data_IF_613157727675
#
_entry.id   IF_613157727675
#
_cell.length_a   1.000
_cell.length_b   1.000
_cell.length_c   1.000
_cell.angle_alpha   90.00
_cell.angle_beta   90.00
_cell.angle_gamma   90.00
#
_symmetry.space_group_name_H-M   'P 1'
#
loop_
_entity.id
_entity.type
_entity.pdbx_description
1 polymer ?
#
# COMPACT_ATOMS: atom_id res chain seq x y z
N UNK A 1 -22.99 1.87 28.93
CA UNK A 1 -22.89 1.16 27.58
C UNK A 1 -23.31 2.03 26.46
N UNK A 2 -24.49 2.91 26.47
CA UNK A 2 -24.99 3.68 25.49
C UNK A 2 -23.60 4.76 25.22
N UNK A 3 -22.79 5.47 25.95
CA UNK A 3 -21.49 6.15 25.72
C UNK A 3 -20.73 5.92 24.99
N UNK A 4 -20.53 4.28 24.95
CA UNK A 4 -19.45 3.50 24.16
C UNK A 4 -19.86 3.19 22.63
N UNK A 5 -21.28 2.76 22.85
CA UNK A 5 -21.96 2.87 21.39
C UNK A 5 -21.89 4.40 21.02
N UNK A 6 -22.36 5.13 21.18
CA UNK A 6 -22.22 6.40 20.89
C UNK A 6 -20.99 6.80 20.26
N UNK A 7 -19.92 6.98 21.20
CA UNK A 7 -18.51 7.56 20.92
C UNK A 7 -17.95 6.30 19.67
N UNK A 8 -18.41 5.31 19.61
CA UNK A 8 -18.20 4.18 18.37
C UNK A 8 -18.90 4.19 16.87
N UNK A 9 -20.52 5.21 17.60
CA UNK A 9 -21.12 5.76 16.31
C UNK A 9 -20.47 6.51 15.66
N UNK A 10 -19.40 7.76 16.16
CA UNK A 10 -19.31 9.16 16.18
C UNK A 10 -17.69 8.99 15.11
N UNK A 11 -17.41 7.78 15.58
CA UNK A 11 -16.26 7.34 15.34
C UNK A 11 -15.84 6.82 13.90
N UNK A 12 -17.38 6.05 13.52
CA UNK A 12 -17.30 5.22 12.47
C UNK A 12 -18.06 6.28 10.93
N UNK A 13 -18.70 7.26 11.31
CA UNK A 13 -19.38 8.14 10.58
C UNK A 13 -18.20 8.96 10.17
N UNK A 14 -17.34 9.73 11.15
CA UNK A 14 -16.27 10.19 10.90
C UNK A 14 -15.41 9.66 9.56
N UNK A 15 -14.87 8.05 9.93
CA UNK A 15 -14.03 7.65 9.31
C UNK A 15 -14.34 7.05 7.56
N UNK A 16 -15.85 7.18 7.51
CA UNK A 16 -16.32 6.56 6.65
C UNK A 16 -17.23 7.33 5.50
N UNK A 17 -17.73 8.46 6.34
CA UNK A 17 -18.26 9.31 5.88
C UNK A 17 -17.40 9.67 4.02
N UNK A 18 -18.13 9.88 3.15
CA UNK A 18 -18.08 10.37 1.52
C UNK A 18 -16.91 9.44 1.15
N UNK A 19 -16.57 8.18 1.57
CA UNK A 19 -15.34 7.40 1.39
C UNK A 19 -16.92 6.52 0.21
N UNK A 20 -15.76 5.69 -0.74
CA UNK A 20 -16.52 4.78 -1.77
C UNK A 20 -16.40 3.28 -1.19
N UNK A 21 -17.74 2.52 -1.61
CA UNK A 21 -17.64 1.10 -1.24
C UNK A 21 -16.76 0.45 -1.84
N UNK A 22 -15.53 -0.45 -1.44
CA UNK A 22 -14.72 -1.00 -2.43
C UNK A 22 -15.18 -2.58 -2.87
N UNK A 23 -15.98 -3.47 -2.23
CA UNK A 23 -16.78 -4.19 -2.36
C UNK A 23 -18.11 -4.29 -2.07
N UNK A 24 -19.53 -5.15 -2.64
CA UNK A 24 -20.41 -5.17 -2.04
C UNK A 24 -20.63 -5.71 -0.54
N UNK A 25 -21.44 -5.08 -0.18
CA UNK A 25 -21.43 -5.01 1.63
C UNK A 25 -23.02 -5.77 1.96
N UNK A 26 -22.61 -6.90 2.48
CA UNK A 26 -23.64 -8.09 2.40
C UNK A 26 -23.78 -8.02 3.86
N UNK A 27 -25.45 -8.36 4.10
CA UNK A 27 -25.61 -8.71 5.83
C UNK A 27 -25.78 -9.95 6.12
N UNK A 28 -26.16 -10.58 7.44
CA UNK A 28 -25.85 -11.76 7.17
C UNK A 28 -26.63 -12.95 7.18
N UNK A 29 -27.87 -12.55 5.84
CA UNK A 29 -28.31 -13.13 5.32
C UNK A 29 -28.19 -12.91 3.95
N UNK A 30 -27.38 -12.22 3.05
CA UNK A 30 -26.95 -12.35 1.72
C UNK A 30 -27.68 -10.63 1.01
N UNK A 31 -28.45 -10.04 1.51
CA UNK A 31 -29.10 -8.92 1.06
C UNK A 31 -27.75 -8.24 0.96
N UNK A 32 -27.92 -7.78 -0.16
CA UNK A 32 -26.62 -6.32 -0.63
C UNK A 32 -27.36 -4.93 0.45
N UNK A 33 -26.65 -4.74 1.18
CA UNK A 33 -26.60 -3.10 1.87
C UNK A 33 -25.81 -2.46 1.08
N UNK A 34 -25.47 -2.16 -0.17
CA UNK A 34 -24.54 -1.14 -0.73
C UNK A 34 -23.47 -2.16 -2.00
N UNK A 35 -23.59 -1.49 -2.76
CA UNK A 35 -22.89 -2.13 -3.84
C UNK A 35 -21.34 -0.98 -3.96
N UNK A 36 -20.21 -1.93 -4.70
CA UNK A 36 -18.94 -1.32 -4.85
C UNK A 36 -19.33 -0.12 -5.33
N UNK A 37 -18.71 1.04 -5.61
CA UNK A 37 -18.83 2.35 -6.16
C UNK A 37 -19.33 3.54 -5.10
N UNK A 38 -20.97 2.74 -4.71
CA UNK A 38 -21.61 3.54 -3.39
C UNK A 38 -20.89 4.39 -2.58
N UNK A 39 -21.24 5.61 -2.06
CA UNK A 39 -20.66 6.26 -1.02
C UNK A 39 -20.73 6.40 0.19
N UNK A 40 -20.42 6.07 1.00
CA UNK A 40 -21.22 6.10 2.90
C UNK A 40 -21.98 7.26 2.62
N UNK A 41 -23.09 7.23 2.76
CA UNK A 41 -23.92 8.47 3.20
C UNK A 41 -23.95 7.88 4.85
N UNK A 42 -24.24 9.15 5.85
CA UNK A 42 -24.51 9.03 7.25
C UNK A 42 -25.70 7.78 7.40
N UNK A 43 -26.40 7.95 6.62
CA UNK A 43 -28.13 6.93 6.55
C UNK A 43 -27.47 5.47 6.35
N UNK A 44 -26.61 5.06 5.62
CA UNK A 44 -26.21 4.11 5.05
C UNK A 44 -24.72 3.52 6.14
N UNK A 45 -24.63 4.33 6.88
CA UNK A 45 -23.23 3.67 7.88
C UNK A 45 -24.54 3.75 9.28
N UNK A 46 -25.56 4.11 9.41
CA UNK A 46 -26.04 4.03 10.21
C UNK A 46 -27.10 2.38 10.48
N UNK A 47 -27.50 2.23 8.99
CA UNK A 47 -27.82 1.22 8.86
C UNK A 47 -27.21 0.12 8.97
N UNK A 48 -25.45 0.24 8.40
CA UNK A 48 -24.73 -0.91 8.69
C UNK A 48 -24.92 -1.80 10.10
N UNK A 49 -24.50 -0.13 11.18
CA UNK A 49 -23.96 -0.29 12.50
C UNK A 49 -25.78 -0.67 13.12
N UNK A 50 -26.73 -1.00 12.86
CA UNK A 50 -28.01 -0.95 13.44
C UNK A 50 -28.16 -2.71 13.10
N UNK A 51 -27.52 -2.82 11.65
CA UNK A 51 -27.79 -4.52 11.12
C UNK A 51 -26.96 -5.59 12.29
N UNK A 52 -25.95 -5.17 12.65
CA UNK A 52 -24.74 -5.99 13.50
C UNK A 52 -24.55 -6.70 12.99
N UNK A 53 -24.34 -7.38 11.35
CA UNK A 53 -24.50 -8.25 10.99
C UNK A 53 -22.76 -8.57 9.98
N UNK A 54 -22.87 -7.26 10.15
CA UNK A 54 -21.49 -6.83 8.47
C UNK A 54 -20.45 -6.75 9.55
N UNK A 55 -19.33 -7.95 9.27
CA UNK A 55 -17.95 -8.16 10.06
C UNK A 55 -16.81 -7.65 9.35
N UNK A 56 -16.85 -6.97 8.27
CA UNK A 56 -16.23 -6.53 7.16
C UNK A 56 -16.59 -4.94 6.62
N UNK A 57 -15.50 -4.19 6.81
CA UNK A 57 -16.17 -3.30 5.75
C UNK A 57 -14.90 -2.59 4.75
N UNK A 58 -15.09 -2.79 3.55
CA UNK A 58 -13.77 -2.31 2.74
C UNK A 58 -13.76 -1.07 1.89
N UNK A 59 -13.52 0.05 2.27
CA UNK A 59 -13.43 1.27 1.40
C UNK A 59 -12.22 1.59 0.49
N UNK A 60 -12.96 2.14 -0.13
CA UNK A 60 -12.24 2.61 -1.42
C UNK A 60 -11.16 3.91 -0.99
N UNK A 61 -9.81 4.15 -0.68
CA UNK A 61 -9.22 5.09 -0.22
C UNK A 61 -8.69 5.67 -1.68
N UNK A 62 -9.19 6.99 -2.40
CA UNK A 62 -8.73 7.41 -3.73
C UNK A 62 -7.29 8.50 -3.54
N UNK A 63 -7.67 9.05 -1.83
CA UNK A 63 -6.06 9.65 -1.63
C UNK A 63 -5.14 9.31 -1.20
N UNK A 64 -4.43 8.14 -2.02
CA UNK A 64 -3.41 7.61 -1.47
C UNK A 64 -2.17 8.32 -1.61
N UNK A 65 -1.58 8.25 -0.46
CA UNK A 65 -0.02 8.45 -0.26
C UNK A 65 0.58 7.88 -1.20
N UNK A 66 1.72 8.32 -2.01
CA UNK A 66 3.09 7.37 -2.69
C UNK A 66 4.19 8.23 -2.71
N UNK A 67 4.99 7.27 -3.14
CA UNK A 67 6.12 7.91 -3.30
C UNK A 67 6.64 7.96 -4.92
N UNK A 68 6.83 8.93 -5.58
CA UNK A 68 7.06 8.52 -7.30
C UNK A 68 8.69 7.86 -7.27
N UNK A 69 8.55 7.05 -8.66
CA UNK A 69 9.89 5.63 -8.59
C UNK A 69 10.11 5.92 -9.98
N UNK A 70 11.51 6.00 -10.27
CA UNK A 70 12.08 6.44 -11.35
C UNK A 70 13.35 5.48 -11.65
N UNK A 71 13.77 4.93 -12.52
CA UNK A 71 15.13 4.15 -13.20
C UNK A 71 15.92 4.68 -11.83
N UNK A 72 17.02 3.77 -11.26
CA UNK A 72 18.32 4.26 -11.14
C UNK A 72 19.70 4.34 -12.23
N UNK A 73 19.96 5.39 -12.28
CA UNK A 73 21.04 5.55 -13.18
C UNK A 73 22.26 6.25 -12.71
N UNK A 74 23.19 5.84 -13.39
CA UNK A 74 25.06 6.39 -12.87
C UNK A 74 25.32 7.48 -14.04
N UNK A 75 26.35 7.86 -13.47
CA UNK A 75 27.41 8.76 -14.39
C UNK A 75 26.52 10.25 -15.18
N UNK A 76 27.19 11.11 -15.37
CA UNK A 76 26.74 12.35 -15.82
C UNK A 76 25.80 12.67 -16.68
N UNK A 77 25.61 11.73 -17.37
CA UNK A 77 24.54 11.74 -18.31
C UNK A 77 23.31 10.79 -18.39
N UNK A 78 23.15 10.75 -17.29
CA UNK A 78 22.40 8.80 -17.07
C UNK A 78 22.50 8.09 -18.03
N UNK A 79 23.70 7.51 -18.39
CA UNK A 79 24.02 6.82 -19.25
C UNK A 79 24.22 5.23 -19.01
N UNK A 80 24.17 5.29 -17.63
CA UNK A 80 24.31 3.89 -17.00
C UNK A 80 23.26 3.59 -16.50
N UNK A 81 21.98 2.38 -16.98
CA UNK A 81 21.03 2.18 -15.77
C UNK A 81 21.68 0.99 -14.91
N UNK A 82 21.64 1.45 -13.42
CA UNK A 82 21.85 0.54 -12.27
C UNK A 82 20.79 -0.43 -11.94
N UNK A 83 19.29 0.42 -12.06
CA UNK A 83 17.97 -0.78 -11.46
C UNK A 83 17.16 -0.05 -12.83
N UNK A 84 16.26 -0.78 -13.65
CA UNK A 84 15.44 -0.20 -14.05
C UNK A 84 13.90 0.15 -13.16
N UNK A 85 13.42 0.87 -14.25
CA UNK A 85 11.92 1.06 -13.66
C UNK A 85 11.01 -0.04 -13.57
N UNK A 86 11.13 -0.80 -14.18
CA UNK A 86 10.84 -2.09 -14.10
C UNK A 86 10.68 -2.75 -13.05
N UNK A 87 12.07 -3.41 -12.63
CA UNK A 87 12.49 -3.92 -11.93
C UNK A 87 12.26 -3.21 -10.09
N UNK A 88 11.95 -1.86 -9.88
CA UNK A 88 11.20 -1.40 -8.80
C UNK A 88 9.97 -1.12 -8.69
N UNK A 89 9.37 -1.51 -9.72
CA UNK A 89 7.51 -1.29 -9.70
C UNK A 89 7.11 -2.95 -8.92
N UNK A 90 7.90 -4.08 -9.54
CA UNK A 90 7.37 -5.46 -9.64
C UNK A 90 7.13 -5.51 -7.97
N UNK A 91 6.08 -6.22 -7.78
CA UNK A 91 6.12 -6.37 -6.02
C UNK A 91 4.90 -5.01 -5.07
N UNK A 92 5.29 -3.75 -6.29
CA UNK A 92 4.45 -2.88 -5.57
C UNK A 92 3.44 -2.63 -5.71
N UNK A 93 2.46 -1.47 -4.87
CA UNK A 93 1.24 -1.18 -5.20
C UNK A 93 1.28 0.00 -5.88
N UNK A 94 0.60 0.48 -7.05
CA UNK A 94 0.17 1.81 -7.47
C UNK A 94 -0.89 2.64 -6.71
N UNK A 95 -0.39 3.70 -6.37
CA UNK A 95 -0.89 5.19 -6.31
C UNK A 95 -1.42 6.19 -6.70
N UNK A 96 -1.26 6.03 -8.01
CA UNK A 96 -1.95 6.99 -9.17
C UNK A 96 -2.31 5.53 -9.95
N UNK A 97 -3.44 6.52 -11.20
CA UNK A 97 -4.13 5.55 -12.39
C UNK A 97 -2.86 5.76 -13.10
N UNK A 98 -3.15 4.58 -13.95
CA UNK A 98 -2.11 4.51 -15.02
C UNK A 98 -2.88 4.47 -16.54
N UNK A 99 -2.84 5.72 -17.35
CA UNK A 99 -3.61 5.56 -18.72
C UNK A 99 -2.38 5.33 -19.95
N UNK A 100 -3.54 4.86 -20.55
CA UNK A 100 -2.58 4.89 -22.05
C UNK A 100 -2.45 6.11 -22.62
N UNK A 101 -2.28 5.99 -23.79
CA UNK A 101 -1.74 7.20 -24.83
C UNK A 101 -3.36 7.88 -25.10
N UNK A 102 -4.00 7.63 -25.08
CA UNK A 102 -5.51 7.34 -26.13
C UNK A 102 -6.06 8.13 -24.32
N UNK A 103 -5.99 7.88 -23.24
CA UNK A 103 -7.02 8.75 -22.11
C UNK A 103 -7.45 7.59 -21.46
N UNK A 104 -7.20 5.98 -21.69
CA UNK A 104 -8.25 5.11 -21.22
C UNK A 104 -7.31 4.42 -19.80
N UNK A 105 -8.12 4.28 -18.69
CA UNK A 105 -7.19 3.90 -17.55
C UNK A 105 -7.11 2.28 -17.47
N UNK A 106 -5.38 2.06 -17.87
CA UNK A 106 -5.25 0.52 -18.04
C UNK A 106 -4.88 0.14 -16.46
N UNK A 107 -4.94 0.76 -15.34
CA UNK A 107 -4.22 0.25 -14.22
C UNK A 107 -5.01 1.61 -13.24
N UNK A 108 -5.24 0.85 -12.29
CA UNK A 108 -6.31 1.69 -11.16
C UNK A 108 -5.30 1.54 -9.97
N UNK A 109 -5.63 2.57 -8.55
CA UNK A 109 -4.58 3.17 -7.86
C UNK A 109 -5.05 1.30 -7.27
N UNK A 110 -4.29 1.41 -6.20
CA UNK A 110 -4.14 -0.07 -5.59
C UNK A 110 -4.03 -0.86 -5.76
N UNK A 111 -3.87 -1.08 -6.95
CA UNK A 111 -2.94 -2.75 -8.02
C UNK A 111 -2.27 -3.21 -7.04
N UNK A 112 -1.86 -4.17 -7.46
CA UNK A 112 -0.28 -4.54 -7.43
C UNK A 112 -0.12 -4.82 -8.71
N UNK A 113 1.64 -4.67 -8.73
CA UNK A 113 1.81 -4.60 -9.57
C UNK A 113 2.42 -5.74 -10.18
N UNK A 114 2.11 -6.89 -11.09
CA UNK A 114 2.83 -8.15 -11.54
C UNK A 114 3.95 -7.82 -12.52
N UNK A 115 4.64 -8.66 -12.93
CA UNK A 115 5.93 -8.38 -13.70
C UNK A 115 5.44 -7.86 -15.25
N UNK A 116 4.16 -8.94 -15.57
CA UNK A 116 3.99 -8.17 -16.74
C UNK A 116 3.17 -6.82 -16.89
N UNK A 117 2.43 -6.06 -15.99
CA UNK A 117 2.29 -4.99 -15.35
C UNK A 117 3.21 -4.19 -15.39
N UNK A 118 4.42 -3.96 -15.08
CA UNK A 118 5.37 -3.47 -15.05
C UNK A 118 6.25 -3.30 -16.25
N UNK A 119 6.16 -4.22 -17.21
CA UNK A 119 6.46 -4.40 -18.29
C UNK A 119 5.78 -3.03 -19.37
N UNK A 120 4.68 -3.31 -19.15
CA UNK A 120 3.26 -2.23 -19.79
C UNK A 120 3.74 -0.89 -18.98
N UNK A 121 3.67 -0.84 -18.08
CA UNK A 121 3.86 0.85 -17.31
C UNK A 121 5.17 1.29 -17.28
N UNK A 122 6.06 0.65 -17.36
CA UNK A 122 7.56 1.40 -17.98
C UNK A 122 7.98 1.26 -18.91
N UNK A 123 7.22 0.88 -19.89
CA UNK A 123 6.70 1.52 -21.15
C UNK A 123 6.36 2.81 -21.85
N UNK A 124 5.13 3.33 -20.70
CA UNK A 124 4.27 4.31 -20.92
C UNK A 124 4.69 5.28 -20.08
N UNK A 125 5.68 5.21 -18.82
CA UNK A 125 5.74 6.37 -18.33
C UNK A 125 7.43 6.12 -17.62
N UNK A 126 8.32 7.14 -17.48
CA UNK A 126 9.61 7.27 -16.67
C UNK A 126 10.03 7.04 -15.41
N UNK A 127 8.44 7.41 -14.75
CA UNK A 127 8.12 7.48 -14.03
C UNK A 127 6.76 7.53 -13.28
N UNK A 128 6.72 7.35 -11.76
CA UNK A 128 5.28 5.92 -11.33
C UNK A 128 5.65 6.27 -10.04
N UNK A 129 4.05 6.88 -9.35
CA UNK A 129 3.82 6.93 -8.31
C UNK A 129 3.39 5.45 -7.21
N UNK A 130 3.95 5.32 -6.22
CA UNK A 130 3.70 3.64 -5.82
C UNK A 130 3.59 4.15 -4.23
N UNK A 131 2.42 3.31 -3.58
CA UNK A 131 2.75 3.19 -2.09
C UNK A 131 3.93 2.52 -1.84
N UNK A 132 4.50 3.43 -0.38
CA UNK A 132 5.82 3.30 0.86
C UNK A 132 5.06 2.97 1.85
N UNK A 133 6.01 2.11 2.68
CA UNK A 133 6.29 2.77 3.53
C UNK A 133 6.14 3.37 4.62
N UNK A 134 6.99 4.79 4.04
CA UNK A 134 7.15 6.15 3.96
C UNK A 134 6.33 6.85 4.48
N UNK A 135 5.14 6.91 3.26
CA UNK A 135 4.04 7.41 3.36
C UNK A 135 2.90 6.72 3.79
N UNK A 136 3.12 5.37 4.84
CA UNK A 136 2.00 4.37 5.17
C UNK A 136 1.40 5.35 6.12
N UNK A 137 -0.33 5.58 6.20
CA UNK A 137 -1.09 6.01 7.35
C UNK A 137 -1.64 5.13 8.24
N UNK A 138 -1.01 3.91 8.23
CA UNK A 138 -1.87 2.67 9.04
C UNK A 138 -1.50 3.61 10.63
N UNK A 139 -2.42 2.76 11.61
CA UNK A 139 -2.14 3.44 12.73
C UNK A 139 -1.04 2.59 14.11
N UNK A 140 -0.73 1.42 13.46
CA UNK A 140 -0.46 0.27 13.64
C UNK A 140 0.47 -0.76 12.65
N UNK A 141 1.73 -0.83 12.90
CA UNK A 141 3.01 -0.98 12.10
C UNK A 141 2.33 -0.27 10.68
N UNK A 142 2.66 -1.01 9.32
CA UNK A 142 2.99 -1.02 8.01
C UNK A 142 1.75 -1.48 7.30
N UNK A 143 1.08 -0.82 6.31
CA UNK A 143 -0.22 -1.89 5.87
C UNK A 143 0.46 -2.77 4.57
N UNK A 144 -0.52 -3.80 4.55
CA UNK A 144 -0.44 -4.86 3.74
C UNK A 144 0.23 -3.83 2.11
N UNK A 145 -0.58 -3.31 1.65
CA UNK A 145 -0.49 -2.93 0.27
C UNK A 145 0.42 -1.81 0.32
N UNK A 146 1.42 -0.89 1.94
CA UNK A 146 2.33 -0.11 1.99
C UNK A 146 3.77 -0.97 1.64
N UNK A 147 3.78 -2.19 2.07
CA UNK A 147 4.64 -2.76 2.13
C UNK A 147 5.21 -3.87 0.71
N UNK A 148 4.04 -4.36 0.32
CA UNK A 148 4.05 -4.74 -1.14
C UNK A 148 4.21 -6.42 -0.89
N UNK A 149 5.54 -6.68 -1.77
CA UNK A 149 6.41 -7.76 -1.50
C UNK A 149 6.99 -8.61 -0.31
N UNK A 150 6.81 -9.72 0.33
CA UNK A 150 7.84 -10.46 0.84
C UNK A 150 8.99 -11.06 -0.11
N UNK A 151 10.21 -10.85 0.34
CA UNK A 151 11.18 -11.31 -0.39
C UNK A 151 11.57 -12.33 -0.68
N UNK A 152 10.68 -12.85 0.49
CA UNK A 152 11.14 -14.45 0.66
C UNK A 152 10.42 -15.63 -0.43
N UNK A 153 9.45 -14.95 -0.34
CA UNK A 153 8.16 -16.08 -0.75
C UNK A 153 8.41 -15.18 -1.98
N UNK A 154 8.69 -14.32 -2.58
CA UNK A 154 8.29 -13.10 -3.69
C UNK A 154 6.32 -13.51 -4.30
N UNK A 155 5.61 -13.69 -2.71
CA UNK A 155 4.37 -13.28 -3.28
C UNK A 155 3.97 -12.00 -2.39
N UNK A 156 2.98 -11.60 -2.34
CA UNK A 156 2.30 -10.18 -1.60
C UNK A 156 2.31 -10.65 -0.41
N UNK A 157 3.12 -9.90 0.71
CA UNK A 157 2.73 -10.23 1.97
C UNK A 157 1.47 -10.55 2.90
N UNK A 158 1.26 -11.16 3.85
CA UNK A 158 0.66 -11.86 4.72
C UNK A 158 0.63 -10.61 5.77
N UNK A 159 -0.81 -10.48 6.64
CA UNK A 159 -0.96 -9.59 7.78
C UNK A 159 -0.36 -10.82 8.99
N UNK A 160 0.29 -10.12 9.95
CA UNK A 160 0.80 -10.40 10.87
C UNK A 160 2.66 -10.98 10.80
N UNK A 161 3.11 -10.39 9.28
CA UNK A 161 4.52 -10.80 8.96
C UNK A 161 5.39 -9.86 9.82
N UNK A 162 6.04 -10.25 10.76
CA UNK A 162 7.26 -9.33 11.59
C UNK A 162 8.22 -8.78 10.64
N UNK A 163 7.68 -7.48 9.80
CA UNK A 163 8.66 -6.62 9.26
C UNK A 163 9.42 -5.79 9.44
N UNK A 164 9.24 -5.42 11.07
CA UNK A 164 9.98 -4.47 11.97
C UNK A 164 11.21 -5.18 12.25
N UNK A 165 11.21 -6.36 12.66
CA UNK A 165 11.78 -7.22 13.40
C UNK A 165 12.98 -7.63 11.59
N UNK A 166 12.70 -7.89 10.84
CA UNK A 166 13.05 -8.48 9.32
C UNK A 166 13.95 -6.84 9.09
N UNK A 167 13.59 -5.82 9.03
CA UNK A 167 14.00 -4.54 8.61
C UNK A 167 15.41 -4.35 9.63
N UNK A 168 14.85 -4.42 10.74
CA UNK A 168 15.87 -4.46 12.12
C UNK A 168 17.09 -5.23 11.87
N UNK A 169 17.17 -6.62 11.32
CA UNK A 169 17.89 -7.33 11.57
C UNK A 169 19.21 -7.39 9.90
N UNK A 170 18.05 -6.75 8.92
CA UNK A 170 18.69 -6.03 7.86
C UNK A 170 19.58 -5.20 7.48
N UNK A 171 19.30 -4.17 8.80
CA UNK A 171 20.21 -2.59 8.76
C UNK A 171 21.36 -2.82 9.99
N UNK A 172 21.09 -3.76 11.10
CA UNK A 172 21.72 -4.40 11.94
C UNK A 172 22.93 -5.36 11.39
N UNK A 173 22.74 -6.03 11.03
CA UNK A 173 23.98 -6.82 10.59
C UNK A 173 25.10 -6.80 9.74
N UNK A 174 24.82 -5.82 8.81
CA UNK A 174 25.66 -5.21 7.95
C UNK A 174 26.77 -4.20 8.96
N UNK A 175 25.52 -3.49 10.15
CA UNK A 175 26.42 -2.57 11.21
C UNK A 175 27.44 -3.18 11.88
N UNK A 176 27.18 -4.42 12.55
CA UNK A 176 28.12 -5.28 12.68
C UNK A 176 29.51 -5.72 12.56
N UNK A 177 28.83 -6.02 11.24
CA UNK A 177 30.39 -6.31 10.10
C UNK A 177 31.23 -5.34 9.84
N UNK A 178 30.81 -4.04 10.09
CA UNK A 178 31.63 -3.09 9.91
C UNK A 178 32.14 -2.41 10.91
N UNK A 179 31.50 -2.60 12.01
CA UNK A 179 32.39 -2.19 13.33
C UNK A 179 33.57 -2.90 13.51
N UNK A 180 33.06 -4.80 13.44
CA UNK A 180 34.48 -5.49 13.47
C UNK A 180 35.57 -5.26 12.23
N UNK A 181 35.14 -5.06 11.43
CA UNK A 181 36.43 -4.83 10.52
C UNK A 181 36.97 -3.39 10.74
N UNK A 182 36.27 -2.68 11.24
CA UNK A 182 37.23 -1.40 11.99
C UNK A 182 38.15 -1.90 13.34
N UNK A 183 37.82 -3.13 13.81
CA UNK A 183 38.67 -3.63 15.05
C UNK A 183 39.61 -4.28 14.95
N UNK A 184 39.28 -4.87 13.07
CA UNK A 184 40.50 -5.90 13.18
C UNK A 184 41.36 -5.10 12.11
N UNK A 185 40.95 -3.99 11.51
CA UNK A 185 42.41 -3.10 10.93
C UNK A 185 42.58 -2.40 11.41
N UNK A 186 43.19 -2.25 12.67
CA UNK A 186 43.63 -1.79 13.82
C UNK A 186 43.00 -0.36 13.44
N UNK A 187 42.18 0.42 13.94
CA UNK A 187 42.27 1.74 13.98
C UNK A 187 43.06 3.17 14.00
N UNK A 188 43.70 3.28 12.76
CA UNK A 188 45.19 4.07 13.19
C UNK A 188 44.55 5.30 11.99
N UNK A 189 44.19 6.22 12.74
CA UNK A 189 44.27 7.61 12.02
C UNK A 189 45.56 7.85 11.94
#
# INVERSE_FOLDING_TARGET
EDKVKTAFREHMTHHFLDKEVAEDILDGEGTVLAHKGDHFTAELIETILDNGTVKELSIRNNEVDGIYVEAITAGKNKSTVLESLRDRLVGRTLAEEIEDKDGHVLYHINDYITEDMADVIASLREKVKIRSVLTCKSHFGVCRKCYGRNLATARKVEIGEAVGTIAAQAIGEPGTQLTMRTFHTGGVA
#
